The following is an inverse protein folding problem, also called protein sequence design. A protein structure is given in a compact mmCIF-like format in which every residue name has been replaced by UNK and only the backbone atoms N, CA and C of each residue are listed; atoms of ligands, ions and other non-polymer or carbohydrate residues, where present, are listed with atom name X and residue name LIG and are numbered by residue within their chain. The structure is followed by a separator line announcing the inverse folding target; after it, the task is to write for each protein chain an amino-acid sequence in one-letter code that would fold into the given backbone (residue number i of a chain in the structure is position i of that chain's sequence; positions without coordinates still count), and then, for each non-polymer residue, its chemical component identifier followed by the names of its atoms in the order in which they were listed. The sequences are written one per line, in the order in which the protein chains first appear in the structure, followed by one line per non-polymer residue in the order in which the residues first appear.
data_IF_617046583923
#
_entry.id   IF_617046583923
#
_cell.length_a   1.000
_cell.length_b   1.000
_cell.length_c   1.000
_cell.angle_alpha   90.00
_cell.angle_beta   90.00
_cell.angle_gamma   90.00
#
_symmetry.space_group_name_H-M   'P 1'
#
loop_
_entity.id
_entity.type
_entity.pdbx_description
1 polymer ?
#
# COMPACT_ATOMS: atom_id res chain seq x y z
N UNK A 1 -18.18 -11.19 42.62
CA UNK A 1 -16.57 -11.48 42.77
C UNK A 1 -16.15 -11.20 43.76
N UNK A 2 -15.87 -11.51 44.95
CA UNK A 2 -15.22 -10.88 46.27
C UNK A 2 -13.89 -11.36 46.21
N UNK A 3 -13.19 -10.45 46.76
CA UNK A 3 -11.43 -10.19 46.64
C UNK A 3 -10.84 -11.34 46.99
N UNK A 4 -11.79 -12.10 48.21
CA UNK A 4 -11.53 -13.73 48.26
C UNK A 4 -11.62 -15.09 47.13
N UNK A 5 -12.09 -14.54 46.13
CA UNK A 5 -12.30 -15.29 45.30
C UNK A 5 -11.54 -15.50 43.87
N UNK A 6 -10.74 -14.08 44.06
CA UNK A 6 -9.56 -13.99 42.78
C UNK A 6 -8.40 -14.68 43.34
N UNK A 7 -7.86 -14.77 44.36
CA UNK A 7 -6.48 -15.29 44.97
C UNK A 7 -6.79 -17.05 45.55
N UNK A 8 -7.91 -17.58 45.32
CA UNK A 8 -7.99 -19.07 45.38
C UNK A 8 -7.73 -19.79 44.08
N UNK A 9 -7.51 -19.26 42.99
CA UNK A 9 -7.81 -19.65 41.77
C UNK A 9 -6.47 -20.07 40.93
N UNK A 10 -5.50 -19.54 41.51
CA UNK A 10 -3.66 -19.26 40.80
C UNK A 10 -3.43 -18.20 39.93
N UNK A 11 -4.62 -18.00 39.02
CA UNK A 11 -4.44 -16.80 38.10
C UNK A 11 -4.03 -15.64 38.45
N UNK A 12 -3.61 -15.11 39.56
CA UNK A 12 -2.83 -14.02 39.88
C UNK A 12 -1.71 -14.50 41.31
N UNK A 13 -0.95 -14.43 40.65
CA UNK A 13 0.27 -14.39 41.61
C UNK A 13 1.19 -13.07 41.62
N UNK A 14 1.74 -12.66 42.85
CA UNK A 14 2.37 -11.82 42.88
C UNK A 14 1.58 -10.24 42.25
N UNK A 15 0.78 -9.86 42.28
CA UNK A 15 -0.03 -9.03 41.76
C UNK A 15 0.07 -9.01 40.07
N UNK A 16 0.33 -10.27 39.75
CA UNK A 16 0.56 -10.01 37.80
C UNK A 16 -0.69 -11.25 37.64
N UNK A 17 -1.28 -10.62 36.48
CA UNK A 17 -2.57 -11.82 35.96
C UNK A 17 -1.68 -12.36 34.81
N UNK A 18 -1.77 -13.59 34.42
CA UNK A 18 -1.52 -14.14 33.02
C UNK A 18 -2.46 -14.58 32.61
N UNK A 19 -2.57 -14.25 31.18
CA UNK A 19 -4.18 -14.49 30.15
C UNK A 19 -3.22 -15.51 29.16
N UNK A 20 -3.80 -16.83 29.05
CA UNK A 20 -3.17 -17.92 28.52
C UNK A 20 -4.68 -17.63 27.40
N UNK A 21 -4.00 -17.14 26.31
CA UNK A 21 -4.66 -17.67 25.11
C UNK A 21 -4.56 -18.38 23.89
N UNK A 22 -5.09 -18.88 23.30
CA UNK A 22 -5.04 -19.58 22.05
C UNK A 22 -5.66 -18.98 20.86
N UNK A 23 -5.18 -18.31 20.09
CA UNK A 23 -6.04 -17.93 19.11
C UNK A 23 -5.78 -18.37 17.61
N UNK A 24 -6.74 -18.72 17.25
CA UNK A 24 -6.80 -20.12 16.15
C UNK A 24 -7.42 -18.84 14.82
N UNK A 25 -6.55 -18.85 13.50
CA UNK A 25 -6.86 -18.02 12.41
C UNK A 25 -7.61 -19.07 11.55
N UNK A 26 -8.74 -18.57 11.18
CA UNK A 26 -9.58 -19.37 10.61
C UNK A 26 -9.86 -18.85 8.95
N UNK A 27 -8.92 -19.13 7.86
CA UNK A 27 -9.07 -18.66 6.69
C UNK A 27 -10.34 -19.09 6.07
N UNK A 28 -11.16 -18.13 6.01
CA UNK A 28 -12.42 -18.38 5.24
C UNK A 28 -12.45 -18.33 3.76
N UNK A 29 -11.64 -19.39 3.33
CA UNK A 29 -11.89 -19.64 1.65
C UNK A 29 -13.33 -19.94 1.76
N UNK A 30 -14.01 -19.07 1.08
CA UNK A 30 -15.08 -18.86 0.16
C UNK A 30 -14.29 -18.59 -1.00
N UNK A 31 -13.24 -18.96 -1.71
CA UNK A 31 -12.24 -18.51 -2.96
C UNK A 31 -13.68 -18.74 -4.07
N UNK A 32 -15.03 -17.39 -4.18
CA UNK A 32 -14.85 -17.08 -5.14
C UNK A 32 -14.04 -17.40 -6.30
N UNK A 33 -13.85 -18.36 -7.56
CA UNK A 33 -12.85 -18.54 -8.73
C UNK A 33 -12.75 -17.36 -9.36
N UNK A 34 -14.07 -16.40 -9.36
CA UNK A 34 -14.27 -15.25 -10.19
C UNK A 34 -13.71 -14.21 -9.72
N UNK A 35 -13.39 -14.06 -8.20
CA UNK A 35 -12.91 -12.85 -7.99
C UNK A 35 -12.04 -13.16 -6.72
N UNK A 36 -11.00 -12.76 -6.83
CA UNK A 36 -9.73 -12.62 -5.54
C UNK A 36 -9.85 -11.56 -4.69
N UNK A 37 -10.11 -11.42 -2.98
CA UNK A 37 -10.24 -10.25 -2.91
C UNK A 37 -9.07 -9.76 -2.41
N UNK A 38 -8.17 -10.13 -2.96
CA UNK A 38 -6.82 -9.43 -3.04
C UNK A 38 -6.23 -8.47 -4.29
N UNK A 39 -7.42 -7.48 -3.81
CA UNK A 39 -6.83 -6.25 -4.77
C UNK A 39 -5.67 -5.19 -4.89
N UNK A 40 -5.10 -5.44 -3.73
CA UNK A 40 -3.97 -4.78 -3.07
C UNK A 40 -2.67 -5.51 -3.82
N UNK A 41 -2.97 -6.87 -4.06
CA UNK A 41 -1.67 -7.38 -4.70
C UNK A 41 -1.99 -7.16 -6.45
N UNK A 42 -3.28 -7.24 -6.80
CA UNK A 42 -3.65 -6.85 -8.39
C UNK A 42 -3.17 -5.76 -8.77
N UNK A 43 -3.58 -4.86 -7.75
CA UNK A 43 -3.03 -3.18 -8.03
C UNK A 43 -1.43 -3.33 -8.25
N UNK A 44 -0.77 -3.82 -7.05
CA UNK A 44 0.90 -3.74 -7.01
C UNK A 44 1.42 -4.70 -8.46
N UNK A 45 0.72 -5.43 -9.59
CA UNK A 45 1.15 -6.59 -10.40
C UNK A 45 0.42 -5.45 -11.32
N UNK A 46 -0.60 -4.72 -11.54
CA UNK A 46 -0.88 -3.87 -12.89
C UNK A 46 0.47 -2.95 -12.35
N UNK A 47 0.75 -2.36 -11.54
CA UNK A 47 1.70 -1.36 -11.60
C UNK A 47 3.19 -1.76 -12.09
N UNK A 48 3.28 -2.96 -12.01
CA UNK A 48 4.88 -4.02 -12.18
C UNK A 48 4.75 -4.19 -13.26
N UNK A 49 3.32 -4.68 -14.17
CA UNK A 49 3.63 -5.16 -15.25
C UNK A 49 3.58 -4.01 -16.70
N UNK A 50 3.10 -2.71 -16.38
CA UNK A 50 2.43 -1.89 -16.40
C UNK A 50 1.30 -2.25 -17.90
N UNK A 51 0.43 -3.34 -17.61
CA UNK A 51 -0.10 -3.09 -18.60
C UNK A 51 -1.36 -2.79 -18.53
N UNK A 52 -1.74 -1.78 -19.86
CA UNK A 52 -2.33 -0.97 -19.94
C UNK A 52 -2.52 0.46 -19.48
N UNK A 53 -1.61 0.47 -19.03
CA UNK A 53 -0.73 2.13 -18.99
C UNK A 53 -0.89 3.22 -20.35
N UNK A 54 -1.56 4.26 -19.67
CA UNK A 54 -2.09 5.55 -20.23
C UNK A 54 -1.37 6.64 -20.30
N UNK A 55 -0.17 6.68 -19.51
CA UNK A 55 0.63 7.96 -19.10
C UNK A 55 2.76 7.37 -18.53
N UNK A 56 2.93 8.17 -19.18
CA UNK A 56 4.51 7.75 -18.99
C UNK A 56 4.82 8.80 -18.01
N UNK A 57 5.72 9.00 -17.10
CA UNK A 57 6.36 9.54 -16.29
C UNK A 57 8.14 9.76 -16.83
N UNK A 58 8.76 10.89 -16.94
CA UNK A 58 9.97 10.87 -16.96
C UNK A 58 10.57 11.52 -16.06
N UNK A 59 11.63 10.82 -14.92
CA UNK A 59 12.19 11.20 -14.01
C UNK A 59 13.72 11.48 -13.86
N UNK A 60 14.37 12.30 -13.78
CA UNK A 60 15.73 12.33 -13.84
C UNK A 60 16.25 11.42 -14.89
N UNK A 61 15.42 11.11 -16.41
CA UNK A 61 16.00 10.10 -17.23
C UNK A 61 15.28 8.59 -17.29
N UNK A 62 14.57 8.42 -16.22
CA UNK A 62 13.89 7.36 -16.21
C UNK A 62 12.53 7.37 -15.99
N UNK A 63 11.93 6.31 -17.23
CA UNK A 63 10.88 6.08 -17.30
C UNK A 63 9.81 5.97 -16.37
N UNK A 64 8.41 5.94 -15.95
CA UNK A 64 7.25 5.13 -14.93
C UNK A 64 6.37 5.64 -16.18
N UNK A 65 5.87 3.99 -16.38
CA UNK A 65 4.17 3.74 -16.69
C UNK A 65 3.40 3.95 -15.94
N UNK A 66 2.33 4.09 -15.68
CA UNK A 66 1.19 4.34 -15.13
C UNK A 66 -0.09 4.31 -15.58
N UNK A 67 -1.35 4.44 -14.54
CA UNK A 67 -2.60 4.77 -15.33
C UNK A 67 -3.26 5.70 -14.60
N UNK A 68 -4.16 6.81 -15.66
CA UNK A 68 -4.61 8.07 -15.85
C UNK A 68 -5.36 7.48 -14.73
N UNK A 69 -6.23 6.92 -14.67
CA UNK A 69 -7.62 6.92 -13.74
C UNK A 69 -7.55 5.99 -12.32
N UNK A 70 -6.34 5.34 -12.27
CA UNK A 70 -5.94 4.88 -10.91
C UNK A 70 -5.43 6.20 -10.32
N UNK A 71 -4.42 6.87 -10.77
CA UNK A 71 -3.94 8.38 -10.10
C UNK A 71 -4.52 9.13 -9.81
N UNK A 72 -5.75 9.22 -10.90
CA UNK A 72 -6.71 9.86 -10.26
C UNK A 72 -7.47 10.07 -9.26
N UNK A 73 -7.73 8.45 -9.40
CA UNK A 73 -9.36 8.04 -8.30
C UNK A 73 -8.24 7.99 -7.06
N UNK A 74 -7.10 8.40 -6.91
CA UNK A 74 -6.22 8.43 -5.50
C UNK A 74 -5.43 9.74 -5.32
N UNK A 75 -5.43 10.66 -5.79
CA UNK A 75 -5.33 12.00 -5.86
C UNK A 75 -5.93 13.08 -6.26
N UNK A 76 -6.48 14.20 -6.01
CA UNK A 76 -7.32 15.24 -6.68
C UNK A 76 -6.73 15.93 -7.38
N UNK A 77 -5.16 15.58 -7.03
CA UNK A 77 -4.19 16.95 -8.06
C UNK A 77 -3.93 15.70 -9.38
N UNK A 78 -3.87 14.84 -9.77
CA UNK A 78 -3.79 14.12 -10.54
C UNK A 78 -5.32 14.00 -11.34
N UNK A 79 -6.44 14.07 -10.25
CA UNK A 79 -7.50 14.31 -10.84
C UNK A 79 -8.21 15.86 -11.95
N UNK A 80 -7.19 16.62 -11.37
CA UNK A 80 -6.85 17.79 -11.63
C UNK A 80 -6.31 17.90 -13.28
N UNK A 81 -5.38 17.59 -12.85
CA UNK A 81 -3.97 17.18 -14.07
C UNK A 81 -4.92 16.55 -15.51
N UNK A 82 -5.49 15.15 -14.87
CA UNK A 82 -5.78 14.75 -16.39
C UNK A 82 -7.24 14.57 -17.00
N UNK A 83 -8.08 14.95 -15.70
CA UNK A 83 -9.55 14.98 -16.58
C UNK A 83 -10.21 16.33 -15.80
N UNK A 84 -9.45 17.84 -15.75
CA UNK A 84 -9.77 18.88 -15.01
C UNK A 84 -9.76 19.89 -16.87
N UNK A 85 -11.00 21.16 -16.29
CA UNK A 85 -11.53 21.31 -17.70
C UNK A 85 -10.22 22.59 -17.98
N UNK A 86 -8.72 22.76 -17.53
CA UNK A 86 -7.63 23.50 -18.37
C UNK A 86 -6.81 21.81 -18.28
N UNK A 87 -6.69 21.47 -19.64
CA UNK A 87 -6.22 19.97 -20.09
C UNK A 87 -5.23 20.72 -20.50
N UNK A 88 -3.92 20.64 -19.85
CA UNK A 88 -2.67 21.08 -20.68
C UNK A 88 -2.44 19.43 -21.17
N UNK A 89 -2.88 18.70 -20.70
CA UNK A 89 -1.89 17.28 -21.08
C UNK A 89 -2.59 16.21 -21.54
N UNK A 90 -2.91 16.57 -22.64
CA UNK A 90 -3.13 15.53 -23.42
C UNK A 90 -2.22 14.39 -24.37
N UNK A 91 -0.64 14.50 -23.36
CA UNK A 91 0.47 14.65 -23.80
C UNK A 91 0.45 12.58 -22.87
N UNK A 92 1.26 11.80 -23.52
CA UNK A 92 1.05 10.76 -22.93
C UNK A 92 2.47 10.40 -22.34
N UNK A 93 3.18 11.07 -22.36
CA UNK A 93 4.41 11.74 -21.36
C UNK A 93 4.61 12.85 -20.86
N UNK A 94 4.57 12.73 -19.50
CA UNK A 94 5.47 13.95 -18.57
C UNK A 94 6.92 14.18 -17.87
N UNK A 95 7.65 14.82 -18.14
CA UNK A 95 8.53 15.26 -17.37
C UNK A 95 8.76 15.64 -15.78
N UNK A 96 9.43 15.37 -14.95
CA UNK A 96 9.51 15.40 -13.51
C UNK A 96 10.40 15.87 -13.08
N UNK A 97 11.22 16.90 -13.15
CA UNK A 97 12.61 17.61 -12.96
C UNK A 97 12.84 17.50 -11.22
N UNK A 98 12.03 17.64 -10.32
CA UNK A 98 12.20 18.18 -9.32
C UNK A 98 12.22 17.19 -7.69
N UNK A 99 11.77 15.45 -8.56
CA UNK A 99 11.95 14.37 -7.21
C UNK A 99 12.51 13.36 -7.81
N UNK A 100 13.36 12.80 -6.76
CA UNK A 100 14.61 11.53 -7.10
C UNK A 100 13.23 10.02 -7.75
N UNK A 101 14.03 9.75 -8.70
CA UNK A 101 13.09 8.47 -9.22
C UNK A 101 13.02 7.20 -8.22
N UNK A 102 13.53 7.43 -7.25
CA UNK A 102 13.38 6.29 -6.07
C UNK A 102 12.45 6.68 -5.24
N UNK A 103 11.73 7.71 -4.76
CA UNK A 103 11.13 8.81 -4.20
C UNK A 103 9.94 8.64 -5.05
N UNK A 104 9.34 9.00 -6.31
CA UNK A 104 9.02 8.86 -7.45
C UNK A 104 8.04 7.29 -7.13
N UNK A 105 8.96 6.31 -7.51
CA UNK A 105 8.53 5.06 -7.13
C UNK A 105 7.63 4.88 -6.16
N UNK A 106 8.36 5.40 -4.83
CA UNK A 106 7.88 4.95 -3.91
C UNK A 106 6.47 5.87 -3.79
N UNK A 107 6.47 6.46 -4.30
CA UNK A 107 5.01 7.50 -4.61
C UNK A 107 4.19 6.49 -5.16
N UNK A 108 4.50 6.05 -6.51
CA UNK A 108 3.81 5.27 -7.40
C UNK A 108 3.00 3.95 -6.46
N UNK A 109 4.08 3.59 -6.03
CA UNK A 109 4.01 2.14 -5.33
C UNK A 109 2.48 2.55 -4.06
N UNK A 110 2.57 3.25 -3.26
CA UNK A 110 1.94 3.84 -2.33
C UNK A 110 0.43 4.62 -3.20
N UNK A 111 0.76 5.23 -4.10
CA UNK A 111 -1.10 5.37 -4.99
C UNK A 111 -1.65 4.17 -5.16
N UNK A 112 -1.13 2.86 -5.49
CA UNK A 112 -1.76 1.53 -6.25
C UNK A 112 -1.52 1.01 -4.74
N UNK A 113 -0.93 1.18 -3.81
CA UNK A 113 -1.07 -0.44 -2.88
C UNK A 113 -1.37 0.48 -0.93
N UNK A 114 -1.41 1.69 -0.94
CA UNK A 114 -1.59 2.27 0.26
C UNK A 114 -0.45 2.07 1.54
N UNK A 115 0.82 0.97 0.21
CA UNK A 115 2.00 0.95 1.50
C UNK A 115 3.68 1.53 0.89
N UNK A 116 3.72 1.82 1.51
CA UNK A 116 5.54 2.34 1.20
C UNK A 116 6.18 1.04 1.49
N UNK A 117 7.24 0.26 0.57
CA UNK A 117 7.80 -0.68 0.52
C UNK A 117 9.58 0.00 1.30
N UNK A 118 9.45 0.41 2.00
CA UNK A 118 10.87 0.71 2.40
C UNK A 118 11.76 -0.65 2.51
N UNK A 119 12.53 -0.99 1.55
CA UNK A 119 13.63 -1.66 1.65
C UNK A 119 14.88 -0.87 1.81
N UNK A 120 14.39 -0.56 2.36
CA UNK A 120 15.71 0.95 3.06
C UNK A 120 17.02 -0.10 3.99
N UNK A 121 17.55 -1.36 3.02
CA UNK A 121 18.42 -2.07 3.46
C UNK A 121 19.22 -0.92 4.58
N UNK A 122 19.30 -0.62 5.62
CA UNK A 122 20.40 -0.43 6.21
C UNK A 122 21.01 -1.54 6.28
N UNK A 123 22.29 -1.06 5.55
CA UNK A 123 23.70 -1.56 5.71
C UNK A 123 24.50 -0.78 6.89
N UNK A 124 24.30 -1.11 8.22
CA UNK A 124 25.35 -1.14 9.22
C UNK A 124 26.38 -1.12 8.96
N UNK A 125 27.34 -0.28 8.26
CA UNK A 125 28.69 -0.42 8.05
C UNK A 125 29.18 -0.45 9.40
N UNK A 126 29.94 -1.54 10.24
CA UNK A 126 30.67 -1.66 10.62
C UNK A 126 31.95 -1.44 10.88
#
# INVERSE_FOLDING_TARGET
MTRAEAYGSGYLKNCSLTVECTVTVFKNSEDNPLLSSDLHNHLCELLRSGAGADITFVVSGESFAAHKNVLAARSPVFMAEFFGEMKETTSACVEIKEIEPAVFKALLQFIYTDMVLTAMRWKVSR
#
